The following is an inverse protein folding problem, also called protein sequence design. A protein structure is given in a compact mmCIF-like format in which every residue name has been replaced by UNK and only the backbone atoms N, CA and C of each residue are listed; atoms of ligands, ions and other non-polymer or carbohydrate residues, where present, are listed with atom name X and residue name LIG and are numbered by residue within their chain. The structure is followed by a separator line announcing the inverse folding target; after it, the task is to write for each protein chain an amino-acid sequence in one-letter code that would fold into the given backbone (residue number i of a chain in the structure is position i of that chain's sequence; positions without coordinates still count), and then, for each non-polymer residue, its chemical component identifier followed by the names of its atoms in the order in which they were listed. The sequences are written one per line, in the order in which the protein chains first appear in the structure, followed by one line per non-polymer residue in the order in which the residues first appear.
data_IF_875851364431
#
_entry.id   IF_875851364431
#
_cell.length_a   1.000
_cell.length_b   1.000
_cell.length_c   1.000
_cell.angle_alpha   90.00
_cell.angle_beta   90.00
_cell.angle_gamma   90.00
#
_symmetry.space_group_name_H-M   'P 1'
#
loop_
_entity.id
_entity.type
_entity.pdbx_description
1 polymer ?
#
# COMPACT_ATOMS: atom_id res chain seq x y z
N UNK A 1 -31.75 38.09 -10.13
CA UNK A 1 -32.19 39.88 -9.91
C UNK A 1 -32.60 39.99 -8.34
N UNK A 2 -32.38 41.17 -7.84
CA UNK A 2 -32.67 41.23 -6.63
C UNK A 2 -33.76 41.34 -6.13
N UNK A 3 -34.63 40.50 -4.63
CA UNK A 3 -35.99 40.52 -4.59
C UNK A 3 -36.30 41.56 -4.08
N UNK A 4 -35.55 42.64 -3.55
CA UNK A 4 -35.83 44.57 -4.01
C UNK A 4 -36.35 44.69 -5.36
N UNK A 5 -35.58 44.41 -5.93
CA UNK A 5 -36.06 44.91 -7.62
C UNK A 5 -37.04 44.76 -8.23
N UNK A 6 -37.40 43.08 -7.80
CA UNK A 6 -38.44 42.50 -8.41
C UNK A 6 -40.25 43.18 -7.94
N UNK A 7 -39.67 43.20 -6.58
CA UNK A 7 -41.18 43.84 -6.12
C UNK A 7 -41.16 45.06 -5.90
N UNK A 8 -40.17 46.00 -6.35
CA UNK A 8 -40.36 47.56 -6.92
C UNK A 8 -40.74 47.46 -7.99
N UNK A 9 -40.50 46.51 -9.21
CA UNK A 9 -40.84 46.71 -10.60
C UNK A 9 -42.31 46.29 -10.59
N UNK A 10 -42.57 45.43 -9.62
CA UNK A 10 -44.42 44.52 -9.63
C UNK A 10 -45.35 46.21 -9.35
N UNK A 11 -44.82 46.88 -8.41
CA UNK A 11 -45.39 47.84 -7.80
C UNK A 11 -45.47 49.00 -8.78
N UNK A 12 -44.34 49.16 -9.56
CA UNK A 12 -44.45 50.26 -10.45
C UNK A 12 -45.44 50.24 -11.46
N UNK A 13 -45.67 48.47 -12.02
CA UNK A 13 -46.23 48.08 -13.20
C UNK A 13 -47.88 48.20 -12.96
N UNK A 14 -48.11 47.64 -11.46
CA UNK A 14 -49.14 47.95 -10.89
C UNK A 14 -49.33 49.16 -11.32
N UNK A 15 -49.08 50.18 -10.37
CA UNK A 15 -49.44 51.32 -10.21
C UNK A 15 -49.38 52.28 -11.95
N UNK A 16 -48.55 51.90 -12.49
CA UNK A 16 -48.63 52.35 -14.21
C UNK A 16 -50.12 51.65 -14.61
N UNK A 17 -50.44 50.13 -14.88
CA UNK A 17 -52.09 49.71 -15.11
C UNK A 17 -52.80 50.43 -14.27
N UNK A 18 -52.74 50.29 -13.34
CA UNK A 18 -54.17 50.93 -12.36
C UNK A 18 -54.36 52.42 -12.94
N UNK A 19 -53.56 53.10 -13.32
CA UNK A 19 -53.29 54.84 -14.05
C UNK A 19 -54.25 54.74 -15.15
N UNK A 20 -53.10 53.74 -15.88
CA UNK A 20 -53.77 53.66 -17.51
C UNK A 20 -55.14 53.03 -18.21
N UNK A 21 -55.12 52.25 -17.02
CA UNK A 21 -56.57 51.34 -17.18
C UNK A 21 -57.64 52.81 -16.37
N UNK A 22 -57.67 53.27 -15.50
CA UNK A 22 -58.72 54.27 -14.88
C UNK A 22 -58.29 55.64 -16.14
N UNK A 23 -57.47 55.86 -16.70
CA UNK A 23 -57.35 57.05 -18.18
C UNK A 23 -58.21 56.65 -18.96
N UNK A 24 -58.17 55.15 -19.40
CA UNK A 24 -58.84 54.44 -20.79
C UNK A 24 -60.46 54.73 -20.02
N UNK A 25 -60.80 54.11 -19.03
CA UNK A 25 -62.37 54.05 -18.78
C UNK A 25 -62.68 55.59 -18.84
N UNK A 26 -62.17 56.59 -18.34
CA UNK A 26 -62.60 57.70 -17.68
C UNK A 26 -63.24 58.80 -19.40
N UNK A 27 -62.17 58.35 -20.66
CA UNK A 27 -62.02 58.94 -21.36
C UNK A 27 -62.77 58.46 -22.99
N UNK A 28 -62.67 57.08 -22.78
CA UNK A 28 -63.14 56.66 -24.09
C UNK A 28 -64.34 55.37 -23.58
N UNK A 29 -64.54 54.90 -22.61
CA UNK A 29 -66.24 54.55 -22.90
C UNK A 29 -67.28 54.96 -21.82
N UNK A 30 -68.45 54.78 -22.94
CA UNK A 30 -69.78 55.69 -23.01
C UNK A 30 -70.22 54.96 -21.07
N UNK A 31 -70.92 56.26 -20.24
CA UNK A 31 -71.49 56.04 -19.23
C UNK A 31 -72.28 54.21 -18.68
N UNK A 32 -73.21 53.94 -19.82
CA UNK A 32 -73.71 52.59 -19.14
C UNK A 32 -72.93 51.63 -19.01
N UNK A 33 -71.47 51.37 -19.26
CA UNK A 33 -70.67 50.40 -19.96
C UNK A 33 -69.50 50.51 -18.74
N UNK A 34 -69.57 51.40 -18.20
CA UNK A 34 -68.30 51.57 -17.35
C UNK A 34 -68.38 50.52 -15.95
N UNK A 35 -69.11 50.25 -15.29
CA UNK A 35 -69.17 49.54 -14.43
C UNK A 35 -68.69 47.74 -15.21
N UNK A 36 -69.31 47.65 -15.82
CA UNK A 36 -68.90 46.26 -16.36
C UNK A 36 -67.39 46.40 -16.72
N UNK A 37 -66.97 47.00 -16.95
CA UNK A 37 -65.57 47.69 -17.86
C UNK A 37 -64.26 47.48 -16.41
N UNK A 38 -64.72 48.30 -15.68
CA UNK A 38 -64.18 48.13 -14.02
C UNK A 38 -64.88 46.95 -13.38
N UNK A 39 -65.22 46.02 -13.37
CA UNK A 39 -64.99 44.94 -12.67
C UNK A 39 -64.49 43.91 -13.77
N UNK A 40 -64.02 43.90 -15.07
CA UNK A 40 -63.70 43.40 -15.88
C UNK A 40 -62.02 43.48 -15.77
N UNK A 41 -61.82 44.60 -15.39
CA UNK A 41 -60.15 44.87 -15.34
C UNK A 41 -59.64 44.83 -14.39
N UNK A 42 -60.12 44.47 -12.90
CA UNK A 42 -60.09 43.59 -11.88
C UNK A 42 -59.81 42.55 -11.72
N UNK A 43 -60.81 41.82 -12.52
CA UNK A 43 -60.81 40.32 -12.99
C UNK A 43 -59.10 39.99 -13.76
N UNK A 44 -59.66 40.79 -14.50
CA UNK A 44 -58.02 40.61 -15.52
C UNK A 44 -56.67 40.84 -14.55
N UNK A 45 -56.89 41.70 -14.27
CA UNK A 45 -55.40 41.83 -13.32
C UNK A 45 -54.94 40.78 -11.81
N UNK A 46 -56.07 40.49 -11.36
CA UNK A 46 -56.10 39.44 -10.50
C UNK A 46 -55.27 38.20 -11.21
N UNK A 47 -56.27 37.56 -12.22
CA UNK A 47 -55.84 36.49 -13.51
C UNK A 47 -54.44 36.45 -13.37
N UNK A 48 -54.01 37.78 -14.52
CA UNK A 48 -52.46 38.18 -14.92
C UNK A 48 -52.09 37.90 -13.81
N UNK A 49 -51.51 38.48 -12.50
CA UNK A 49 -50.95 38.95 -11.38
C UNK A 49 -50.65 37.52 -10.87
N UNK A 50 -52.16 36.90 -10.38
CA UNK A 50 -51.81 35.71 -10.04
C UNK A 50 -50.96 34.42 -11.03
N UNK A 51 -51.64 34.37 -12.07
CA UNK A 51 -50.55 33.41 -12.95
C UNK A 51 -49.20 33.82 -13.00
N UNK A 52 -49.00 35.10 -12.96
CA UNK A 52 -47.47 35.64 -13.09
C UNK A 52 -46.62 35.40 -11.38
N UNK A 53 -47.38 34.94 -9.93
CA UNK A 53 -47.19 34.33 -9.30
C UNK A 53 -46.75 32.94 -9.34
N UNK A 54 -47.81 32.12 -9.99
CA UNK A 54 -48.03 31.22 -9.82
C UNK A 54 -46.87 30.21 -10.88
N UNK A 55 -46.39 31.02 -11.69
CA UNK A 55 -45.18 30.89 -12.68
C UNK A 55 -43.87 31.08 -11.76
N UNK A 56 -43.72 31.88 -11.12
CA UNK A 56 -42.94 32.07 -10.86
C UNK A 56 -42.44 30.99 -8.89
N UNK A 57 -43.34 30.76 -8.48
CA UNK A 57 -43.17 29.53 -7.70
C UNK A 57 -42.54 28.26 -7.97
N UNK A 58 -43.95 27.92 -9.20
CA UNK A 58 -42.88 26.56 -9.56
C UNK A 58 -41.80 26.61 -10.55
N UNK A 59 -41.31 27.95 -10.56
CA UNK A 59 -39.73 28.11 -11.19
C UNK A 59 -39.19 28.10 -9.85
N UNK A 60 -39.30 28.74 -8.76
CA UNK A 60 -38.60 28.51 -7.23
C UNK A 60 -38.36 27.27 -7.19
N UNK A 61 -39.77 26.50 -6.97
CA UNK A 61 -39.63 24.90 -6.29
C UNK A 61 -38.75 24.17 -7.45
N UNK A 62 -38.85 24.47 -8.70
CA UNK A 62 -37.53 23.39 -9.45
C UNK A 62 -36.57 24.08 -9.44
N UNK A 63 -36.42 25.21 -9.35
CA UNK A 63 -34.43 25.86 -8.99
C UNK A 63 -34.36 24.96 -7.48
N UNK A 64 -35.08 24.71 -6.42
CA UNK A 64 -35.03 24.66 -5.26
C UNK A 64 -34.88 23.00 -5.21
N UNK A 65 -35.41 22.20 -5.82
CA UNK A 65 -35.27 20.71 -6.20
C UNK A 65 -34.12 20.52 -7.08
N UNK A 66 -33.47 21.22 -8.06
CA UNK A 66 -32.03 21.10 -8.55
C UNK A 66 -31.25 21.08 -7.69
N UNK A 67 -31.39 22.48 -6.80
CA UNK A 67 -29.81 22.74 -5.89
C UNK A 67 -29.92 21.96 -5.00
N UNK A 68 -31.15 21.05 -4.42
CA UNK A 68 -31.04 20.07 -3.31
C UNK A 68 -30.53 18.74 -3.76
N UNK A 69 -31.06 18.54 -4.81
CA UNK A 69 -30.30 17.11 -5.62
C UNK A 69 -28.63 17.36 -6.22
N UNK A 70 -28.43 18.48 -6.54
CA UNK A 70 -26.99 18.50 -6.49
C UNK A 70 -25.86 18.82 -5.26
N UNK A 71 -26.74 18.84 -4.11
CA UNK A 71 -26.30 19.47 -2.73
C UNK A 71 -26.40 17.51 -2.26
N UNK A 72 -26.95 17.07 -2.71
CA UNK A 72 -27.06 15.32 -2.03
C UNK A 72 -26.40 14.66 -3.24
N UNK A 73 -26.15 14.73 -4.42
CA UNK A 73 -24.74 14.27 -5.16
C UNK A 73 -23.90 14.44 -4.57
N UNK A 74 -23.24 15.76 -4.30
CA UNK A 74 -21.94 16.68 -3.94
C UNK A 74 -21.46 16.22 -2.76
N UNK A 75 -22.77 15.57 -1.68
CA UNK A 75 -22.07 14.71 -0.13
C UNK A 75 -22.21 13.75 -0.65
N UNK A 76 -23.04 12.63 -1.74
CA UNK A 76 -22.49 11.66 -1.64
C UNK A 76 -21.08 11.17 -2.27
N UNK A 77 -20.87 12.00 -3.13
CA UNK A 77 -19.26 11.89 -3.72
C UNK A 77 -18.22 12.19 -2.59
N UNK A 78 -18.46 13.12 -2.26
CA UNK A 78 -17.79 13.80 -0.96
C UNK A 78 -17.73 12.51 0.38
N UNK A 79 -18.56 11.87 0.44
CA UNK A 79 -18.01 10.92 1.75
C UNK A 79 -18.04 9.33 1.29
N UNK A 80 -17.56 9.18 -0.04
CA UNK A 80 -16.78 8.25 -0.77
C UNK A 80 -15.29 8.24 -0.02
N UNK A 81 -14.87 6.86 0.01
CA UNK A 81 -13.20 6.90 0.44
C UNK A 81 -12.56 6.64 -0.62
N UNK A 82 -13.01 6.42 -2.18
CA UNK A 82 -12.42 6.08 -3.14
C UNK A 82 -12.27 7.50 -3.89
N UNK A 83 -10.87 7.95 -4.88
CA UNK A 83 -10.78 8.67 -5.62
C UNK A 83 -12.72 8.87 -6.52
N UNK A 84 -12.66 10.35 -7.10
CA UNK A 84 -13.85 10.28 -7.76
C UNK A 84 -13.63 11.89 -8.89
N UNK A 85 -13.61 11.93 -10.16
CA UNK A 85 -13.40 12.66 -11.03
C UNK A 85 -14.56 12.77 -12.14
N UNK A 86 -14.41 13.77 -12.20
CA UNK A 86 -15.84 13.67 -13.57
C UNK A 86 -14.91 14.94 -14.59
N UNK A 87 -14.73 15.06 -15.55
CA UNK A 87 -14.24 15.26 -16.52
C UNK A 87 -15.39 16.04 -17.77
N UNK A 88 -15.12 17.24 -18.81
CA UNK A 88 -15.56 17.60 -19.59
C UNK A 88 -14.97 16.47 -20.62
N UNK A 89 -15.73 16.92 -22.28
CA UNK A 89 -14.81 15.96 -23.32
C UNK A 89 -13.89 16.89 -23.99
N UNK A 90 -13.28 18.06 -23.47
CA UNK A 90 -12.09 18.40 -23.33
C UNK A 90 -10.42 18.30 -22.33
N UNK A 91 -11.31 17.30 -21.31
CA UNK A 91 -10.91 16.62 -20.11
C UNK A 91 -10.11 17.47 -19.24
N UNK A 92 -11.26 18.55 -18.85
CA UNK A 92 -11.56 19.81 -18.00
C UNK A 92 -11.96 19.42 -16.49
N UNK A 93 -11.63 19.26 -15.28
CA UNK A 93 -11.84 18.85 -14.62
C UNK A 93 -13.45 19.59 -14.12
N UNK A 94 -14.18 19.22 -14.31
CA UNK A 94 -15.56 19.58 -13.66
C UNK A 94 -15.86 19.73 -12.37
N UNK A 95 -15.95 18.44 -11.69
CA UNK A 95 -15.78 17.79 -10.18
C UNK A 95 -14.82 16.76 -9.73
N UNK A 96 -14.58 17.30 -8.57
CA UNK A 96 -13.64 16.35 -7.72
C UNK A 96 -13.85 16.53 -6.03
N UNK A 97 -14.46 15.12 -6.03
CA UNK A 97 -14.35 14.82 -4.43
C UNK A 97 -13.24 15.51 -3.67
N UNK A 98 -13.17 15.23 -2.23
CA UNK A 98 -12.30 16.36 -1.15
C UNK A 98 -11.58 15.08 -1.21
N UNK A 99 -11.69 13.81 -1.26
CA UNK A 99 -10.34 12.79 -1.05
C UNK A 99 -9.45 12.79 -2.32
N UNK A 100 -10.02 12.83 -3.47
CA UNK A 100 -8.56 12.94 -4.59
C UNK A 100 -8.01 14.68 -4.26
N UNK A 101 -8.53 15.70 -4.25
CA UNK A 101 -8.27 16.66 -4.18
C UNK A 101 -7.03 16.39 -3.16
N UNK A 102 -7.53 16.17 -1.58
CA UNK A 102 -6.58 15.85 -0.58
C UNK A 102 -4.82 14.79 -1.10
N UNK A 103 -5.59 13.73 -2.22
CA UNK A 103 -4.76 12.73 -2.82
C UNK A 103 -3.70 13.66 -3.30
N UNK A 104 -4.15 14.56 -4.72
CA UNK A 104 -2.84 15.39 -5.34
C UNK A 104 -2.48 16.79 -4.39
N UNK A 105 -2.95 16.89 -3.50
CA UNK A 105 -2.53 18.10 -2.81
C UNK A 105 -3.61 19.63 -3.52
N UNK A 106 -4.38 19.32 -3.60
CA UNK A 106 -5.25 20.62 -4.93
C UNK A 106 -6.52 21.03 -3.97
N UNK A 107 -6.21 20.78 -2.28
CA UNK A 107 -7.26 21.56 -1.49
C UNK A 107 -7.69 22.98 -1.60
N UNK A 108 -6.31 23.68 -1.98
CA UNK A 108 -6.68 25.04 -2.08
C UNK A 108 -6.90 25.45 -3.60
N UNK A 109 -6.71 24.66 -4.41
CA UNK A 109 -6.81 25.15 -5.80
C UNK A 109 -8.09 25.31 -6.38
N UNK A 110 -8.15 26.31 -7.07
CA UNK A 110 -9.36 26.37 -7.48
C UNK A 110 -9.12 25.28 -9.23
N UNK A 111 -9.26 24.35 -9.09
CA UNK A 111 -9.69 22.73 -10.23
C UNK A 111 -10.63 23.23 -11.29
N UNK A 112 -11.38 23.66 -11.09
CA UNK A 112 -12.88 23.91 -11.83
C UNK A 112 -12.34 24.42 -13.48
N UNK A 113 -12.59 23.64 -14.30
CA UNK A 113 -12.33 24.00 -15.83
C UNK A 113 -10.86 23.64 -16.22
N UNK A 114 -9.99 23.47 -15.29
CA UNK A 114 -8.61 23.31 -15.70
C UNK A 114 -8.54 21.91 -15.99
N UNK A 115 -7.12 21.45 -17.06
CA UNK A 115 -6.72 20.02 -16.94
C UNK A 115 -5.47 19.61 -16.39
N UNK A 116 -5.79 18.61 -15.78
CA UNK A 116 -4.39 17.72 -15.33
C UNK A 116 -2.91 18.33 -16.11
N UNK A 117 -2.94 18.90 -17.04
CA UNK A 117 -1.26 19.61 -17.45
C UNK A 117 -1.43 21.23 -16.67
N UNK A 118 -2.61 21.45 -16.51
CA UNK A 118 -2.57 22.99 -16.05
C UNK A 118 -2.06 22.78 -13.97
N UNK A 119 -3.05 21.65 -13.74
CA UNK A 119 -3.10 21.13 -12.18
C UNK A 119 -1.68 21.00 -11.64
N UNK A 120 -1.13 20.19 -12.91
CA UNK A 120 0.29 19.82 -12.48
C UNK A 120 1.11 21.07 -11.84
N UNK A 121 0.87 22.20 -12.34
CA UNK A 121 1.60 23.20 -11.52
C UNK A 121 1.14 23.53 -10.54
N UNK A 122 0.59 23.42 -10.05
CA UNK A 122 0.13 23.44 -8.27
C UNK A 122 0.49 22.85 -7.41
N UNK A 123 1.44 21.49 -8.06
CA UNK A 123 2.09 20.01 -7.17
C UNK A 123 3.37 19.97 -7.25
N UNK A 124 4.36 20.13 -6.76
CA UNK A 124 5.58 19.96 -7.42
C UNK A 124 5.87 18.32 -7.37
N UNK A 125 5.65 17.42 -6.61
CA UNK A 125 5.36 16.23 -5.99
C UNK A 125 4.63 15.26 -7.10
N UNK A 126 2.82 15.90 -7.18
CA UNK A 126 2.35 14.68 -8.30
C UNK A 126 2.28 15.66 -9.71
N UNK A 127 2.80 16.44 -9.95
CA UNK A 127 3.16 17.24 -11.35
C UNK A 127 3.41 15.97 -12.23
N UNK A 128 4.02 14.96 -12.49
CA UNK A 128 4.51 14.06 -13.20
C UNK A 128 2.83 13.17 -13.45
N UNK A 129 2.15 12.35 -12.36
CA UNK A 129 1.40 11.83 -12.24
C UNK A 129 0.22 12.60 -12.62
N UNK A 130 -0.32 13.68 -12.67
CA UNK A 130 -1.40 14.73 -12.97
C UNK A 130 -1.37 14.37 -14.82
N UNK A 131 0.45 14.79 -15.15
CA UNK A 131 0.47 14.89 -16.84
C UNK A 131 0.02 13.05 -17.29
N UNK A 132 0.39 12.40 -16.63
CA UNK A 132 0.57 11.16 -17.42
C UNK A 132 -1.23 10.76 -16.95
N UNK A 133 -1.91 11.41 -16.27
CA UNK A 133 -3.42 10.86 -16.17
C UNK A 133 -3.95 11.40 -17.32
N UNK A 134 -3.85 12.98 -18.04
CA UNK A 134 -4.29 13.53 -19.44
C UNK A 134 -3.98 12.24 -20.31
N UNK A 135 -2.73 11.74 -20.43
CA UNK A 135 -2.33 10.81 -21.27
C UNK A 135 -3.32 9.54 -21.53
N UNK A 136 -3.21 9.01 -20.50
CA UNK A 136 -4.23 7.41 -19.89
C UNK A 136 -5.82 7.89 -20.09
N UNK A 137 -6.36 8.99 -20.20
CA UNK A 137 -7.64 9.54 -20.08
C UNK A 137 -7.94 9.36 -22.02
N UNK A 138 -6.84 10.50 -22.58
CA UNK A 138 -6.80 9.83 -23.81
C UNK A 138 -7.36 8.46 -24.46
N UNK A 139 -6.17 8.14 -24.00
CA UNK A 139 -6.07 5.93 -24.20
C UNK A 139 -7.59 5.83 -23.75
N UNK A 140 -8.18 6.36 -22.97
CA UNK A 140 -9.62 5.90 -23.21
C UNK A 140 -10.71 6.19 -23.87
N UNK A 141 -10.70 7.48 -24.15
CA UNK A 141 -11.39 8.02 -24.99
C UNK A 141 -11.29 7.43 -26.65
N UNK A 142 -10.22 6.94 -26.88
CA UNK A 142 -9.92 6.69 -28.50
C UNK A 142 -10.08 5.13 -27.92
N UNK A 143 -9.95 4.48 -27.21
CA UNK A 143 -10.65 2.89 -27.15
C UNK A 143 -12.02 2.57 -26.80
N UNK A 144 -12.76 4.10 -26.35
CA UNK A 144 -13.95 4.07 -26.32
C UNK A 144 -15.03 3.16 -26.25
N UNK A 145 -14.44 2.61 -24.64
CA UNK A 145 -14.81 1.57 -23.85
C UNK A 145 -14.43 2.11 -22.45
N UNK A 146 -15.03 1.15 -21.48
CA UNK A 146 -14.59 1.52 -19.73
C UNK A 146 -13.22 0.47 -19.92
N UNK A 147 -12.00 1.68 -19.43
CA UNK A 147 -10.92 0.96 -19.12
C UNK A 147 -10.59 0.84 -17.11
N UNK A 148 -9.83 0.16 -17.01
CA UNK A 148 -9.23 -0.38 -15.80
C UNK A 148 -7.99 -0.62 -15.45
N UNK A 149 -7.19 -0.30 -14.74
CA UNK A 149 -5.98 -0.46 -14.57
C UNK A 149 -5.73 -0.78 -13.05
N UNK A 150 -4.56 -0.76 -12.37
CA UNK A 150 -3.62 -0.52 -11.21
C UNK A 150 -2.89 0.25 -11.65
N UNK A 151 -2.78 1.36 -10.66
CA UNK A 151 -1.61 2.54 -10.70
C UNK A 151 -1.04 3.24 -9.45
N UNK A 152 -0.02 3.08 -9.37
CA UNK A 152 0.63 3.04 -8.36
C UNK A 152 1.11 4.38 -7.99
N UNK A 153 0.59 5.36 -7.00
CA UNK A 153 1.10 6.76 -6.67
C UNK A 153 1.83 6.53 -5.35
N UNK A 154 2.98 7.19 -5.39
CA UNK A 154 3.97 7.63 -5.13
C UNK A 154 3.39 8.68 -3.78
N UNK A 155 3.97 8.67 -2.58
CA UNK A 155 3.27 9.52 -1.91
C UNK A 155 5.00 10.31 -0.94
N UNK A 156 4.75 11.66 -0.67
CA UNK A 156 5.67 12.18 0.03
C UNK A 156 6.76 11.58 1.35
N UNK A 157 6.26 11.04 1.79
CA UNK A 157 6.52 10.36 2.96
C UNK A 157 7.07 9.40 2.55
N UNK A 158 7.57 8.72 1.16
CA UNK A 158 8.16 7.52 0.90
C UNK A 158 7.49 6.38 0.55
N UNK A 159 6.17 6.11 0.98
CA UNK A 159 5.45 5.48 0.77
C UNK A 159 4.67 5.33 -0.81
N UNK A 160 3.91 3.96 -0.84
CA UNK A 160 3.00 4.09 -1.95
C UNK A 160 1.71 3.57 -1.95
N UNK A 161 0.84 3.96 -2.32
CA UNK A 161 -0.33 3.64 -2.82
C UNK A 161 -0.77 3.01 -3.78
N UNK A 162 -1.59 1.95 -4.11
CA UNK A 162 -1.93 1.38 -5.41
C UNK A 162 -3.49 1.26 -5.24
N UNK A 163 -3.98 2.31 -6.28
CA UNK A 163 -5.30 2.19 -6.61
C UNK A 163 -6.00 1.74 -7.69
N UNK A 164 -6.65 0.60 -7.65
CA UNK A 164 -7.46 0.07 -8.74
C UNK A 164 -8.45 1.29 -9.46
N UNK A 165 -8.56 1.96 -10.89
CA UNK A 165 -9.19 2.89 -11.25
C UNK A 165 -9.61 2.44 -12.78
N UNK A 166 -10.79 3.09 -12.50
CA UNK A 166 -11.98 2.48 -13.57
C UNK A 166 -11.91 3.85 -14.22
N UNK A 167 -11.93 4.08 -15.99
CA UNK A 167 -12.20 4.93 -16.44
C UNK A 167 -13.57 4.74 -17.41
N UNK A 168 -14.57 5.50 -17.26
CA UNK A 168 -15.79 5.75 -17.96
C UNK A 168 -15.53 6.70 -19.09
N UNK A 169 -15.82 6.74 -19.96
CA UNK A 169 -15.55 7.81 -21.46
C UNK A 169 -17.15 7.76 -21.42
N UNK A 170 -17.94 8.99 -22.01
CA UNK A 170 -18.92 9.21 -22.03
C UNK A 170 -19.12 9.97 -23.39
N UNK A 171 -19.64 9.51 -23.96
CA UNK A 171 -20.40 10.10 -25.38
C UNK A 171 -21.91 10.37 -25.47
N UNK A 172 -22.11 11.79 -26.40
CA UNK A 172 -23.19 12.41 -26.87
C UNK A 172 -23.32 11.50 -27.99
N UNK A 173 -24.77 11.13 -28.51
CA UNK A 173 -25.64 10.68 -29.27
C UNK A 173 -25.15 10.66 -30.85
N UNK A 174 -24.33 11.59 -31.27
CA UNK A 174 -23.52 12.09 -32.59
C UNK A 174 -21.61 11.66 -32.17
N UNK A 175 -21.54 10.48 -31.02
CA UNK A 175 -20.68 10.02 -31.07
C UNK A 175 -19.46 11.20 -30.58
N UNK A 176 -19.34 12.65 -30.38
CA UNK A 176 -18.45 13.58 -29.67
C UNK A 176 -18.51 13.18 -28.08
N UNK A 177 -17.19 13.99 -27.48
CA UNK A 177 -16.93 13.77 -26.32
C UNK A 177 -17.87 14.42 -25.60
N UNK A 178 -18.28 13.68 -24.37
CA UNK A 178 -19.72 14.56 -23.34
C UNK A 178 -18.72 14.63 -22.17
N UNK A 179 -17.96 13.71 -21.80
CA UNK A 179 -16.94 13.74 -20.52
C UNK A 179 -16.11 12.14 -20.10
N UNK A 180 -15.63 12.35 -18.44
CA UNK A 180 -14.88 10.94 -18.85
C UNK A 180 -15.18 11.14 -16.97
N UNK A 181 -15.52 10.00 -16.56
CA UNK A 181 -15.70 9.27 -15.39
C UNK A 181 -14.64 8.70 -14.85
N UNK A 182 -13.90 9.19 -13.38
CA UNK A 182 -12.87 8.77 -12.82
C UNK A 182 -12.96 7.84 -11.79
N UNK A 183 -12.86 6.75 -11.26
CA UNK A 183 -12.64 6.34 -9.58
C UNK A 183 -11.78 5.26 -10.00
N UNK A 184 -10.89 5.83 -8.37
CA UNK A 184 -9.73 5.54 -7.78
C UNK A 184 -10.22 4.56 -6.46
N UNK A 185 -9.93 3.33 -6.31
CA UNK A 185 -9.85 3.35 -5.34
C UNK A 185 -8.91 2.43 -4.59
N UNK A 186 -8.63 2.63 -3.42
CA UNK A 186 -7.08 2.53 -2.99
C UNK A 186 -7.30 1.30 -2.35
N UNK A 187 -6.71 0.37 -2.97
CA UNK A 187 -6.70 -1.46 -2.96
C UNK A 187 -5.11 -2.14 -2.01
N UNK A 188 -4.42 -0.83 -1.39
CA UNK A 188 -3.39 -0.67 -0.79
C UNK A 188 -3.11 -2.09 0.19
N UNK A 189 -3.84 -1.88 1.39
CA UNK A 189 -4.33 -2.98 2.32
C UNK A 189 -4.56 -4.22 1.60
N UNK A 190 -5.48 -4.01 0.98
CA UNK A 190 -6.22 -5.50 0.34
C UNK A 190 -5.01 -6.66 -0.37
N UNK A 191 -3.98 -5.20 -1.36
CA UNK A 191 -2.64 -6.01 -2.02
C UNK A 191 -1.65 -6.62 -1.00
N UNK A 192 -1.64 -5.73 -0.08
CA UNK A 192 -0.64 -6.29 1.21
C UNK A 192 -0.98 -7.32 1.83
N UNK A 193 -2.35 -7.62 1.94
CA UNK A 193 -2.88 -8.63 2.88
C UNK A 193 -3.25 -9.71 1.83
N UNK A 194 -3.55 -9.55 0.62
CA UNK A 194 -3.07 -10.95 -0.47
C UNK A 194 -1.68 -11.80 -0.24
N UNK A 195 -0.52 -10.41 -0.84
CA UNK A 195 0.65 -11.08 -0.73
C UNK A 195 1.10 -11.85 0.71
N UNK A 196 0.61 -11.02 1.92
CA UNK A 196 0.86 -11.48 3.06
C UNK A 196 0.16 -13.02 2.88
N UNK A 197 -0.84 -13.54 2.79
CA UNK A 197 -1.49 -14.53 2.50
C UNK A 197 -1.20 -15.64 1.50
N UNK A 198 -0.77 -14.86 0.62
CA UNK A 198 -0.02 -16.40 -0.79
C UNK A 198 0.96 -16.21 -0.02
N UNK A 199 2.58 -15.98 0.77
CA UNK A 199 3.26 -15.72 1.49
C UNK A 199 2.96 -16.57 2.27
N UNK A 200 2.02 -17.32 3.03
CA UNK A 200 2.15 -17.82 4.13
C UNK A 200 1.64 -18.79 3.63
N UNK A 201 0.72 -19.12 2.88
CA UNK A 201 -0.09 -20.32 2.05
C UNK A 201 1.65 -20.89 1.56
N UNK A 202 2.12 -20.53 0.36
CA UNK A 202 3.36 -21.40 0.00
C UNK A 202 4.26 -21.26 1.15
N UNK A 203 4.13 -20.80 2.57
CA UNK A 203 4.72 -21.57 3.63
C UNK A 203 4.62 -23.08 4.13
N UNK A 204 3.24 -22.67 4.42
CA UNK A 204 2.88 -24.19 5.05
C UNK A 204 2.35 -24.91 4.17
N UNK A 205 2.38 -24.92 2.78
CA UNK A 205 2.27 -26.21 1.79
C UNK A 205 3.79 -26.70 1.78
N UNK A 206 4.62 -25.91 1.74
CA UNK A 206 6.23 -26.32 2.32
C UNK A 206 6.78 -26.54 3.32
N UNK A 207 5.57 -26.43 4.59
CA UNK A 207 5.82 -27.03 6.21
C UNK A 207 5.11 -28.25 5.84
N UNK A 208 4.00 -28.25 5.15
CA UNK A 208 3.09 -29.42 5.51
C UNK A 208 4.21 -31.08 5.37
N UNK A 209 4.32 -30.92 3.82
CA UNK A 209 5.52 -31.36 2.79
C UNK A 209 7.07 -32.47 3.39
N UNK A 210 7.23 -31.10 4.06
CA UNK A 210 8.68 -30.86 4.76
C UNK A 210 8.62 -31.82 6.25
N UNK A 211 7.80 -31.72 6.75
CA UNK A 211 7.66 -32.89 8.42
C UNK A 211 8.22 -34.50 8.32
N UNK A 212 7.00 -34.79 7.02
CA UNK A 212 7.05 -36.37 6.96
C UNK A 212 8.05 -36.72 6.07
N UNK A 213 8.48 -36.03 4.58
CA UNK A 213 9.69 -36.38 4.28
C UNK A 213 11.15 -36.09 4.68
N UNK A 214 11.48 -35.00 5.76
CA UNK A 214 12.28 -34.79 6.01
C UNK A 214 12.80 -36.15 7.16
N UNK A 215 11.80 -36.24 7.84
CA UNK A 215 12.16 -37.81 8.47
C UNK A 215 12.94 -39.02 7.78
N UNK A 216 12.15 -39.20 6.54
CA UNK A 216 12.27 -39.91 5.27
C UNK A 216 13.33 -39.87 4.99
N UNK A 217 14.07 -38.86 4.59
CA UNK A 217 15.30 -38.30 4.22
C UNK A 217 16.81 -38.49 4.68
N UNK A 218 16.28 -38.10 6.46
CA UNK A 218 17.45 -38.08 7.42
C UNK A 218 17.78 -39.39 7.35
N UNK A 219 16.81 -40.32 7.61
CA UNK A 219 17.72 -41.95 7.61
C UNK A 219 18.62 -42.45 6.73
N UNK A 220 18.17 -42.48 5.29
CA UNK A 220 19.04 -43.14 4.25
C UNK A 220 20.48 -41.94 4.50
N UNK A 221 20.44 -40.84 4.55
CA UNK A 221 21.47 -39.86 4.69
C UNK A 221 22.29 -40.12 5.82
N UNK A 222 21.77 -40.45 7.39
CA UNK A 222 22.63 -41.11 8.18
C UNK A 222 23.30 -42.11 8.06
N UNK A 223 22.74 -43.34 6.84
CA UNK A 223 23.46 -44.36 6.58
C UNK A 223 24.45 -44.45 6.09
N UNK A 224 24.22 -43.33 4.61
CA UNK A 224 25.05 -42.83 3.98
C UNK A 224 26.22 -42.54 4.16
N UNK A 225 25.94 -41.26 5.48
CA UNK A 225 27.20 -40.62 5.78
C UNK A 225 28.01 -41.59 6.81
N UNK A 226 27.39 -42.75 8.11
CA UNK A 226 27.97 -43.89 8.39
C UNK A 226 28.55 -44.92 7.67
N UNK A 227 28.47 -45.10 6.25
CA UNK A 227 29.07 -45.78 5.30
C UNK A 227 30.53 -45.01 4.99
N UNK A 228 30.22 -43.45 4.55
CA UNK A 228 31.31 -42.69 3.56
C UNK A 228 32.43 -42.72 5.04
N UNK A 229 32.23 -42.54 6.20
CA UNK A 229 33.01 -42.16 7.40
C UNK A 229 33.62 -43.77 7.92
N UNK A 230 33.39 -44.88 7.51
CA UNK A 230 33.69 -46.57 8.03
C UNK A 230 34.61 -46.47 6.49
N UNK A 231 34.24 -46.11 5.19
CA UNK A 231 35.56 -46.22 4.02
C UNK A 231 36.62 -45.36 4.00
N UNK A 232 36.29 -43.94 4.81
CA UNK A 232 37.19 -42.91 5.14
C UNK A 232 38.00 -43.78 6.09
N UNK A 233 38.12 -44.22 6.92
CA UNK A 233 38.62 -45.13 7.98
C UNK A 233 39.40 -46.33 7.58
N UNK A 234 39.32 -47.08 5.98
CA UNK A 234 40.16 -48.22 5.84
C UNK A 234 40.68 -47.69 4.62
N UNK A 235 40.51 -46.57 3.87
CA UNK A 235 40.74 -46.29 2.62
C UNK A 235 42.09 -44.87 2.93
N UNK A 236 43.03 -44.90 2.93
CA UNK A 236 43.60 -43.81 2.80
C UNK A 236 44.08 -43.22 2.04
N UNK A 237 43.49 -44.03 0.54
CA UNK A 237 44.30 -43.22 -0.72
C UNK A 237 43.13 -42.49 -1.48
N UNK A 238 41.64 -42.12 -0.97
CA UNK A 238 40.39 -41.75 -1.48
C UNK A 238 40.08 -40.68 -0.37
N UNK A 239 41.28 -39.85 0.20
CA UNK A 239 40.65 -39.16 1.65
C UNK A 239 39.92 -38.08 1.04
N UNK A 240 40.18 -37.28 -0.05
CA UNK A 240 39.77 -36.66 -0.75
C UNK A 240 38.39 -36.50 -1.21
N UNK A 241 37.82 -37.52 -1.93
CA UNK A 241 36.56 -37.82 -2.18
C UNK A 241 35.37 -38.31 -0.85
N UNK A 242 36.09 -39.09 -0.25
CA UNK A 242 35.33 -38.90 1.30
C UNK A 242 34.91 -37.95 1.97
N UNK A 243 35.93 -37.10 1.93
CA UNK A 243 35.68 -35.52 2.14
C UNK A 243 34.95 -34.54 1.38
N UNK A 244 34.41 -35.22 0.57
CA UNK A 244 33.26 -34.44 -0.59
C UNK A 244 32.28 -35.06 0.42
N UNK A 245 32.35 -36.04 -0.11
CA UNK A 245 30.64 -36.76 0.28
C UNK A 245 30.59 -36.53 1.47
N UNK A 246 31.13 -36.62 2.61
CA UNK A 246 31.01 -36.35 4.17
C UNK A 246 30.31 -34.39 3.57
N UNK A 247 30.87 -33.18 3.04
CA UNK A 247 30.67 -32.07 2.97
C UNK A 247 29.24 -32.26 2.20
N UNK A 248 29.13 -32.85 1.16
CA UNK A 248 27.71 -32.70 0.71
C UNK A 248 26.52 -33.67 1.34
N UNK A 249 26.69 -34.76 2.47
CA UNK A 249 25.76 -35.43 2.91
C UNK A 249 25.23 -34.21 4.21
N UNK A 250 26.25 -33.26 4.63
CA UNK A 250 25.85 -32.38 5.57
C UNK A 250 25.21 -31.32 5.35
N UNK A 251 25.55 -30.77 3.81
CA UNK A 251 24.84 -30.03 3.03
C UNK A 251 23.58 -30.36 2.90
N UNK A 252 23.32 -31.07 2.24
CA UNK A 252 22.06 -31.62 2.03
C UNK A 252 20.91 -32.20 3.72
N UNK A 253 21.67 -32.86 5.05
CA UNK A 253 21.22 -32.16 6.05
C UNK A 253 20.87 -30.88 6.61
N UNK A 254 21.46 -30.27 6.61
CA UNK A 254 21.47 -28.94 6.84
C UNK A 254 20.27 -28.50 6.21
N UNK A 255 20.38 -28.51 4.29
CA UNK A 255 18.76 -28.20 3.68
C UNK A 255 17.55 -29.06 4.23
N UNK A 256 17.38 -29.85 4.53
CA UNK A 256 16.39 -31.03 5.62
C UNK A 256 16.54 -29.73 6.49
N UNK A 257 17.08 -29.52 7.69
CA UNK A 257 16.65 -29.29 8.98
C UNK A 257 16.25 -27.61 8.62
N UNK A 258 16.55 -26.82 7.42
CA UNK A 258 16.16 -25.73 7.43
C UNK A 258 14.50 -25.97 6.69
N UNK A 259 14.02 -26.84 6.17
CA UNK A 259 12.76 -26.95 5.57
C UNK A 259 11.76 -27.30 7.19
N UNK A 260 12.35 -28.19 8.24
CA UNK A 260 11.78 -28.51 9.02
C UNK A 260 11.41 -27.28 9.91
N UNK A 261 12.18 -26.55 9.93
CA UNK A 261 12.50 -25.10 10.49
C UNK A 261 10.82 -24.56 10.07
N UNK A 262 10.85 -24.30 8.65
CA UNK A 262 9.49 -23.78 7.79
C UNK A 262 8.40 -24.59 8.04
N UNK A 263 8.47 -25.98 8.21
CA UNK A 263 7.25 -26.75 8.41
C UNK A 263 6.39 -26.75 9.62
N UNK A 264 7.32 -26.49 11.21
CA UNK A 264 6.25 -27.29 12.07
C UNK A 264 6.25 -25.92 12.79
N UNK A 265 5.12 -25.57 13.83
CA UNK A 265 5.08 -24.72 14.59
C UNK A 265 5.75 -25.82 15.55
N UNK A 266 7.24 -24.80 16.02
CA UNK A 266 7.65 -25.46 17.11
C UNK A 266 7.36 -24.62 18.22
N UNK A 267 6.83 -25.72 19.06
CA UNK A 267 6.59 -25.11 20.75
C UNK A 267 8.36 -24.08 21.21
N UNK A 268 8.07 -22.78 20.81
CA UNK A 268 9.52 -22.15 21.76
C UNK A 268 9.53 -22.36 23.21
N UNK A 269 10.45 -22.75 23.58
CA UNK A 269 10.97 -22.51 24.95
C UNK A 269 11.83 -21.53 24.96
N UNK A 270 11.17 -20.20 25.44
CA UNK A 270 11.48 -18.68 25.81
C UNK A 270 12.62 -18.99 27.22
N UNK A 271 13.62 -18.40 27.02
CA UNK A 271 14.78 -18.40 28.25
C UNK A 271 14.69 -16.81 28.50
N UNK A 272 15.07 -16.81 29.29
CA UNK A 272 16.04 -14.86 29.83
C UNK A 272 17.40 -15.24 29.20
N UNK A 273 18.26 -14.42 28.68
CA UNK A 273 19.77 -14.58 28.04
C UNK A 273 19.91 -13.14 27.74
N UNK A 274 21.19 -12.89 28.31
CA UNK A 274 22.02 -11.92 27.54
C UNK A 274 22.15 -12.07 25.45
N UNK A 275 21.55 -10.96 24.79
CA UNK A 275 21.54 -10.60 23.63
C UNK A 275 22.71 -11.05 23.24
N UNK A 276 23.71 -10.51 23.94
CA UNK A 276 25.40 -9.83 23.54
C UNK A 276 26.01 -10.96 23.90
N UNK A 277 25.38 -12.22 24.43
CA UNK A 277 26.25 -13.32 24.65
C UNK A 277 26.44 -14.66 23.42
N UNK A 278 25.09 -14.31 22.34
CA UNK A 278 24.37 -14.80 21.43
C UNK A 278 25.15 -14.39 20.14
N UNK A 279 25.51 -13.02 20.17
CA UNK A 279 25.83 -12.55 18.90
C UNK A 279 27.25 -12.85 19.00
N UNK A 280 27.86 -12.69 20.42
CA UNK A 280 29.34 -12.88 20.72
C UNK A 280 29.95 -14.64 20.33
N UNK A 281 29.19 -15.38 20.38
CA UNK A 281 28.91 -16.76 20.31
C UNK A 281 29.09 -16.70 18.78
N UNK A 282 28.34 -16.14 18.10
CA UNK A 282 28.02 -16.24 16.47
C UNK A 282 29.06 -15.91 15.59
N UNK A 283 29.58 -14.62 16.68
CA UNK A 283 31.13 -13.45 16.08
C UNK A 283 32.05 -15.07 16.14
N UNK A 284 32.26 -15.61 17.35
CA UNK A 284 33.45 -16.00 17.37
C UNK A 284 33.47 -17.31 16.58
N UNK A 285 31.97 -18.01 16.60
CA UNK A 285 32.19 -19.43 15.39
C UNK A 285 31.99 -18.70 14.02
N UNK A 286 32.45 -17.93 13.72
CA UNK A 286 32.18 -17.34 11.64
C UNK A 286 33.89 -16.53 11.86
N UNK A 287 34.50 -16.40 12.96
CA UNK A 287 35.74 -15.60 12.36
C UNK A 287 36.41 -16.22 11.66
N UNK A 288 36.75 -17.52 11.40
CA UNK A 288 37.88 -18.25 10.77
C UNK A 288 37.04 -18.17 9.79
N UNK A 289 35.90 -18.10 8.92
CA UNK A 289 35.53 -18.39 7.87
C UNK A 289 35.89 -16.80 7.72
N UNK A 290 35.11 -15.99 7.96
CA UNK A 290 35.49 -14.27 7.84
C UNK A 290 37.28 -13.88 7.21
N UNK A 291 37.62 -14.68 8.03
CA UNK A 291 39.42 -14.68 7.63
C UNK A 291 39.76 -14.90 6.78
N UNK A 292 39.15 -16.31 6.11
CA UNK A 292 39.49 -17.12 4.72
C UNK A 292 38.71 -15.92 3.80
N UNK A 293 37.92 -15.43 3.68
CA UNK A 293 37.36 -14.02 3.08
C UNK A 293 38.30 -12.60 2.99
N UNK A 294 39.56 -12.59 3.74
CA UNK A 294 40.12 -11.48 4.49
C UNK A 294 38.61 -10.21 5.02
N UNK A 295 37.99 -10.50 5.99
CA UNK A 295 36.68 -9.98 6.08
C UNK A 295 37.15 -9.81 7.71
N UNK A 296 36.68 -8.64 7.81
CA UNK A 296 36.73 -8.14 9.46
C UNK A 296 35.48 -8.15 10.05
N UNK A 297 35.24 -8.93 10.80
CA UNK A 297 33.83 -8.54 11.75
C UNK A 297 34.28 -7.70 13.07
N UNK A 298 33.61 -6.37 12.59
CA UNK A 298 33.16 -5.53 13.98
C UNK A 298 31.84 -5.32 14.86
N UNK A 299 32.33 -5.35 16.05
CA UNK A 299 30.85 -5.34 17.10
C UNK A 299 30.96 -4.21 18.10
N UNK A 300 29.47 -3.48 17.97
CA UNK A 300 29.29 -2.60 18.55
C UNK A 300 28.35 -2.52 19.38
N UNK A 301 28.57 -2.97 21.08
CA UNK A 301 27.31 -3.26 21.82
C UNK A 301 27.39 -2.72 22.61
N UNK A 302 26.30 -2.17 23.72
CA UNK A 302 26.03 -1.80 24.86
C UNK A 302 27.11 -2.41 26.37
N UNK A 303 27.88 -1.47 26.86
CA UNK A 303 28.54 -1.94 28.04
C UNK A 303 27.61 -3.19 29.26
N UNK A 304 26.54 -2.59 29.12
CA UNK A 304 25.71 -3.31 30.00
C UNK A 304 24.32 -4.62 29.34
N UNK A 305 24.30 -5.60 29.67
CA UNK A 305 24.05 -6.93 29.54
C UNK A 305 22.41 -6.48 29.51
N UNK A 306 21.88 -6.66 27.84
CA UNK A 306 20.28 -6.59 27.50
C UNK A 306 20.13 -8.54 27.45
N UNK A 307 19.32 -7.98 28.53
CA UNK A 307 18.66 -9.55 28.53
C UNK A 307 16.96 -9.69 28.04
N UNK A 308 17.39 -10.52 27.35
CA UNK A 308 16.02 -10.65 25.92
C UNK A 308 14.92 -12.35 26.53
N UNK A 309 14.02 -12.16 25.84
CA UNK A 309 13.45 -13.01 26.13
C UNK A 309 13.15 -13.98 25.10
N UNK A 310 13.85 -15.00 24.79
CA UNK A 310 14.20 -15.86 23.54
C UNK A 310 14.21 -17.38 23.74
N UNK A 311 14.32 -17.44 22.19
CA UNK A 311 14.57 -19.13 21.98
C UNK A 311 16.06 -19.19 21.92
N UNK A 312 17.36 -19.85 21.98
CA UNK A 312 18.62 -19.26 21.70
C UNK A 312 18.91 -19.40 20.39
N UNK A 313 18.65 -21.20 20.32
CA UNK A 313 18.99 -21.49 19.30
C UNK A 313 18.77 -21.35 17.68
N UNK A 314 17.21 -20.50 17.57
CA UNK A 314 17.03 -19.81 16.76
C UNK A 314 17.52 -18.30 16.45
N UNK A 315 17.85 -17.71 17.28
CA UNK A 315 18.73 -16.47 17.14
C UNK A 315 19.72 -16.68 16.72
N UNK A 316 20.87 -17.86 17.62
CA UNK A 316 22.09 -18.31 16.77
C UNK A 316 21.61 -18.53 15.26
N UNK A 317 20.66 -19.35 14.95
CA UNK A 317 20.40 -19.89 13.50
C UNK A 317 20.02 -18.39 12.62
N UNK A 318 19.52 -17.62 13.34
CA UNK A 318 19.09 -16.31 12.50
C UNK A 318 20.37 -15.38 12.27
N UNK A 319 21.16 -14.72 13.26
CA UNK A 319 22.83 -14.25 13.31
C UNK A 319 23.87 -15.23 12.38
N UNK A 320 23.57 -16.31 12.53
CA UNK A 320 24.60 -17.18 11.71
C UNK A 320 23.98 -16.98 9.83
N UNK A 321 23.24 -17.30 9.74
CA UNK A 321 22.20 -17.15 8.16
C UNK A 321 22.93 -15.33 7.85
N UNK A 322 22.48 -14.63 8.77
CA UNK A 322 22.59 -13.35 8.24
C UNK A 322 23.91 -12.46 8.00
N UNK A 323 25.18 -13.03 8.95
CA UNK A 323 26.73 -12.65 8.83
C UNK A 323 27.69 -13.74 7.72
N UNK A 324 27.23 -15.08 8.05
CA UNK A 324 27.41 -15.84 7.01
C UNK A 324 26.73 -15.25 4.91
N UNK A 325 25.78 -14.69 5.12
CA UNK A 325 25.19 -14.04 3.95
C UNK A 325 26.69 -12.83 3.24
N UNK A 326 26.40 -11.70 4.51
CA UNK A 326 27.93 -10.56 4.56
C UNK A 326 28.99 -10.82 4.35
N UNK A 327 29.34 -11.95 4.57
CA UNK A 327 30.88 -12.82 4.21
C UNK A 327 30.90 -13.16 2.87
N UNK A 328 29.97 -13.94 2.56
CA UNK A 328 29.97 -14.39 1.21
C UNK A 328 29.69 -12.96 0.42
N UNK A 329 28.80 -12.44 0.42
CA UNK A 329 28.60 -10.91 -0.18
C UNK A 329 29.87 -9.71 -0.37
N UNK A 330 30.41 -10.13 0.73
CA UNK A 330 31.89 -9.09 1.22
C UNK A 330 33.05 -9.26 -0.12
N UNK A 331 33.48 -8.59 -0.48
CA UNK A 331 35.13 -8.51 -0.99
C UNK A 331 35.81 -8.46 -0.08
N UNK A 332 37.31 -8.89 -0.82
CA UNK A 332 38.70 -8.87 0.11
C UNK A 332 38.03 -7.30 0.53
N UNK A 333 39.13 -8.01 1.74
CA UNK A 333 39.25 -6.53 2.71
C UNK A 333 38.12 -5.47 3.41
N UNK A 334 37.10 -6.37 2.95
CA UNK A 334 35.72 -5.60 3.77
C UNK A 334 35.62 -5.86 5.45
N UNK A 335 34.52 -4.65 5.41
CA UNK A 335 34.41 -4.82 7.12
C UNK A 335 32.65 -5.13 6.94
N UNK A 336 32.65 -5.97 8.57
CA UNK A 336 31.10 -6.34 8.87
C UNK A 336 30.86 -5.59 10.29
N UNK A 337 30.15 -4.71 10.27
CA UNK A 337 29.64 -4.08 11.72
C UNK A 337 28.27 -4.70 11.75
N UNK A 338 28.36 -5.50 13.33
CA UNK A 338 27.31 -5.77 14.00
C UNK A 338 26.99 -4.99 15.19
N UNK A 339 25.86 -4.22 15.03
CA UNK A 339 25.32 -3.20 16.36
C UNK A 339 24.50 -3.73 17.21
N UNK A 340 24.49 -3.16 18.48
CA UNK A 340 22.98 -3.64 19.09
C UNK A 340 22.52 -2.30 19.86
N UNK A 341 21.57 -1.75 19.57
CA UNK A 341 20.68 -0.89 20.33
C UNK A 341 19.53 -0.59 20.97
N UNK A 342 19.75 -0.12 22.10
CA UNK A 342 18.15 -0.07 22.74
C UNK A 342 17.04 0.89 22.05
N UNK A 343 16.37 0.76 21.54
CA UNK A 343 15.07 2.23 21.36
C UNK A 343 14.38 2.17 22.35
N UNK A 344 13.92 1.21 22.31
CA UNK A 344 12.60 2.23 23.61
C UNK A 344 13.23 1.02 24.91
N UNK A 345 12.29 1.17 25.98
CA UNK A 345 12.85 0.62 26.99
C UNK A 345 12.19 -1.20 26.98
N UNK A 346 11.29 -1.40 26.30
CA UNK A 346 10.73 -2.83 25.38
C UNK A 346 11.13 -3.21 24.43
N UNK A 347 11.89 -2.91 23.74
CA UNK A 347 12.48 -3.09 22.00
C UNK A 347 13.91 -2.92 22.00
N UNK A 348 14.73 -3.88 21.46
CA UNK A 348 16.09 -3.90 20.35
C UNK A 348 15.96 -3.47 19.20
N UNK A 349 17.19 -2.63 19.19
CA UNK A 349 17.26 -2.93 17.54
C UNK A 349 19.20 -3.56 17.24
N UNK A 350 19.03 -4.76 16.34
CA UNK A 350 20.22 -5.02 16.34
C UNK A 350 20.92 -5.02 14.44
N UNK A 351 21.73 -4.47 13.98
CA UNK A 351 22.01 -4.40 12.64
C UNK A 351 23.26 -4.75 12.40
N UNK A 352 23.02 -5.58 11.04
CA UNK A 352 24.33 -6.08 10.79
C UNK A 352 24.51 -5.47 9.16
N UNK A 353 25.92 -4.68 8.75
CA UNK A 353 25.98 -3.86 7.77
C UNK A 353 27.09 -4.35 7.16
N UNK A 354 27.14 -4.86 6.01
CA UNK A 354 28.20 -5.02 5.21
C UNK A 354 28.29 -3.87 3.94
N UNK A 355 29.59 -4.17 3.67
CA UNK A 355 30.34 -3.37 2.75
C UNK A 355 30.50 -4.57 1.22
N UNK A 356 29.18 -4.75 1.06
CA UNK A 356 29.58 -6.09 -0.16
C UNK A 356 28.86 -5.50 -1.15
N UNK A 357 28.77 -6.61 -2.23
CA UNK A 357 27.90 -6.48 -3.78
C UNK A 357 26.34 -5.75 -3.71
N UNK A 358 26.35 -5.41 -3.06
CA UNK A 358 24.83 -4.90 -2.46
C UNK A 358 23.97 -6.12 -3.21
N UNK A 359 22.32 -5.22 -3.30
CA UNK A 359 21.14 -6.11 -3.90
C UNK A 359 20.65 -5.05 -5.02
N UNK A 360 20.29 -5.71 -5.83
CA UNK A 360 19.38 -4.60 -6.65
C UNK A 360 17.80 -4.59 -6.46
N UNK A 361 17.10 -3.46 -6.70
CA UNK A 361 15.59 -3.08 -6.19
C UNK A 361 14.78 -4.39 -6.45
N UNK A 362 15.27 -4.77 -7.81
CA UNK A 362 14.33 -6.00 -8.33
C UNK A 362 14.26 -6.93 -7.39
N UNK A 363 15.64 -7.70 -7.03
CA UNK A 363 16.11 -8.75 -5.60
C UNK A 363 15.24 -8.56 -4.72
N UNK A 364 15.64 -7.25 -3.67
CA UNK A 364 14.74 -6.65 -2.40
C UNK A 364 13.85 -7.21 -2.32
N UNK A 365 12.87 -7.38 -3.61
CA UNK A 365 11.77 -7.26 -3.42
C UNK A 365 10.57 -9.10 -3.26
N UNK A 366 11.92 -9.87 -3.73
CA UNK A 366 11.51 -11.26 -3.60
C UNK A 366 12.53 -12.04 -2.35
N UNK A 367 13.46 -11.06 -1.85
CA UNK A 367 13.87 -11.55 -0.38
C UNK A 367 13.48 -12.14 -0.01
N UNK A 368 13.84 -13.25 0.71
CA UNK A 368 12.42 -14.17 1.31
C UNK A 368 11.91 -14.87 1.04
N UNK A 369 11.57 -14.97 -0.30
CA UNK A 369 11.33 -15.80 -0.60
C UNK A 369 11.75 -17.25 -0.40
N UNK A 370 10.62 -18.23 -0.46
CA UNK A 370 11.42 -19.52 -0.46
C UNK A 370 12.34 -19.88 -1.78
N UNK A 371 13.09 -20.93 -1.22
CA UNK A 371 14.29 -21.13 -3.21
C UNK A 371 14.57 -20.30 -4.01
N UNK A 372 14.61 -18.46 -3.34
CA UNK A 372 15.13 -18.09 -4.19
C UNK A 372 16.70 -17.38 -3.64
N UNK A 373 17.47 -17.69 -4.65
CA UNK A 373 18.67 -17.72 -4.33
C UNK A 373 19.37 -17.34 -5.80
N UNK A 374 20.59 -16.36 -5.83
CA UNK A 374 21.43 -16.11 -6.93
C UNK A 374 22.69 -16.99 -7.11
N UNK A 375 22.91 -17.71 -5.92
CA UNK A 375 24.08 -17.97 -6.07
C UNK A 375 23.92 -19.59 -6.42
N UNK A 376 24.93 -20.53 -6.71
CA UNK A 376 24.99 -21.49 -7.53
C UNK A 376 24.81 -22.74 -6.41
N UNK A 377 25.15 -22.51 -5.23
CA UNK A 377 25.06 -23.21 -4.05
C UNK A 377 24.48 -22.89 -3.25
N UNK A 378 23.50 -21.82 -3.22
CA UNK A 378 22.23 -21.26 -2.47
C UNK A 378 21.12 -21.88 -2.39
N UNK A 379 20.67 -22.41 -0.74
CA UNK A 379 19.08 -23.09 -0.71
C UNK A 379 18.27 -22.65 -1.43
N UNK A 380 18.51 -20.85 -1.15
CA UNK A 380 17.01 -20.04 -0.85
C UNK A 380 16.28 -19.95 0.08
N UNK A 381 16.76 -20.36 1.29
CA UNK A 381 15.95 -20.97 2.47
C UNK A 381 16.14 -20.03 3.61
N UNK A 382 17.73 -19.82 4.23
CA UNK A 382 18.44 -19.22 4.86
C UNK A 382 17.51 -18.14 5.21
N UNK A 383 17.36 -16.92 4.46
CA UNK A 383 16.55 -15.37 4.58
C UNK A 383 15.42 -15.87 5.12
N UNK A 384 14.48 -16.73 4.24
CA UNK A 384 12.97 -17.76 4.77
C UNK A 384 12.74 -18.02 5.92
N UNK A 385 13.66 -18.74 6.52
CA UNK A 385 14.33 -18.98 7.72
C UNK A 385 14.16 -17.80 8.93
N UNK A 386 15.13 -17.30 8.72
CA UNK A 386 15.43 -16.10 9.11
C UNK A 386 14.41 -14.82 9.27
N UNK A 387 13.40 -14.65 8.35
CA UNK A 387 12.08 -14.26 8.47
C UNK A 387 11.06 -14.86 9.44
N UNK A 388 10.89 -15.85 9.22
CA UNK A 388 10.20 -16.83 10.25
C UNK A 388 10.38 -16.96 11.69
N UNK A 389 11.96 -16.91 12.14
CA UNK A 389 12.46 -16.98 13.31
C UNK A 389 12.37 -15.59 13.79
N UNK A 390 12.57 -14.40 13.17
CA UNK A 390 12.09 -12.93 13.44
C UNK A 390 10.50 -12.45 13.89
N UNK A 391 9.49 -13.23 13.25
CA UNK A 391 8.43 -13.29 13.02
C UNK A 391 7.54 -14.05 14.63
N UNK A 392 8.44 -15.20 14.45
CA UNK A 392 8.34 -16.15 15.92
C UNK A 392 8.96 -15.40 17.26
N UNK A 393 9.54 -14.48 17.34
CA UNK A 393 10.14 -13.96 18.63
C UNK A 393 9.30 -12.12 18.69
N UNK A 394 8.43 -11.96 17.93
CA UNK A 394 7.01 -11.03 17.74
C UNK A 394 7.99 -9.50 16.71
N UNK A 395 9.06 -10.02 15.97
CA UNK A 395 10.24 -9.21 15.85
C UNK A 395 9.80 -8.21 14.31
N UNK A 396 10.87 -7.58 13.65
CA UNK A 396 10.57 -6.92 12.62
C UNK A 396 11.77 -7.46 12.31
N UNK A 397 12.09 -7.70 10.80
CA UNK A 397 13.60 -7.55 10.17
C UNK A 397 13.18 -6.60 8.31
N UNK A 398 14.03 -6.16 8.19
CA UNK A 398 13.97 -4.98 7.55
C UNK A 398 15.19 -5.19 6.60
N UNK A 399 15.58 -5.11 5.62
CA UNK A 399 16.44 -4.80 4.66
C UNK A 399 17.13 -3.90 3.53
N UNK A 400 18.08 -2.67 3.58
CA UNK A 400 18.29 -1.29 2.93
C UNK A 400 19.32 -1.57 2.36
N UNK A 401 19.45 -1.95 0.97
CA UNK A 401 20.65 -2.43 -0.11
C UNK A 401 20.47 -1.78 -1.04
N UNK A 402 21.78 -1.43 -2.16
CA UNK A 402 21.89 -0.95 -3.21
C UNK A 402 23.31 -1.71 -3.40
N UNK A 403 22.76 -1.75 -4.95
CA UNK A 403 23.68 -2.51 -6.19
C UNK A 403 25.52 -2.32 -5.64
N UNK A 404 26.32 -2.57 -5.37
CA UNK A 404 27.92 -1.84 -4.99
C UNK A 404 28.30 -1.15 -3.78
N UNK A 405 26.88 -0.81 -3.04
CA UNK A 405 26.92 -0.46 -1.81
C UNK A 405 26.97 -1.23 -0.26
N UNK A 406 26.87 -2.54 -0.57
CA UNK A 406 26.82 -3.62 0.27
C UNK A 406 25.03 -3.07 1.10
N UNK A 407 24.89 -4.12 1.81
CA UNK A 407 23.42 -4.29 2.41
C UNK A 407 23.63 -3.83 4.22
N UNK A 408 22.92 -3.56 4.32
CA UNK A 408 21.96 -3.53 5.67
C UNK A 408 20.82 -3.93 6.24
N UNK A 409 20.78 -4.93 7.06
CA UNK A 409 19.58 -5.73 8.13
C UNK A 409 19.83 -4.97 9.25
N UNK A 410 18.12 -4.94 9.14
CA UNK A 410 17.61 -4.24 10.34
C UNK A 410 16.66 -5.33 10.80
N UNK A 411 16.85 -5.59 12.31
CA UNK A 411 16.20 -6.60 13.17
C UNK A 411 15.55 -5.61 14.81
N UNK A 412 13.98 -6.25 14.84
CA UNK A 412 13.58 -5.35 15.83
C UNK A 412 12.89 -6.36 16.47
N UNK A 413 13.34 -6.19 17.79
CA UNK A 413 12.96 -7.70 19.08
C UNK A 413 12.53 -6.93 19.89
N UNK A 414 10.98 -7.38 20.50
CA UNK A 414 10.82 -6.66 21.68
C UNK A 414 11.38 -7.56 23.07
N UNK A 415 11.97 -6.93 24.09
CA UNK A 415 12.63 -7.52 25.02
C UNK A 415 11.77 -8.63 25.89
N UNK A 416 10.45 -8.61 25.85
CA UNK A 416 9.70 -9.36 26.35
C UNK A 416 8.89 -10.21 25.71
N UNK A 417 8.72 -11.30 25.63
CA UNK A 417 7.69 -12.20 24.61
C UNK A 417 6.25 -12.34 25.14
N UNK A 418 5.01 -11.67 24.64
CA UNK A 418 4.00 -11.38 24.72
C UNK A 418 3.48 -12.53 24.51
N UNK A 419 3.38 -13.97 25.25
CA UNK A 419 2.66 -15.19 24.93
C UNK A 419 1.15 -15.28 24.82
N UNK A 420 -0.08 -14.01 24.80
CA UNK A 420 -1.26 -14.13 24.75
C UNK A 420 -1.39 -14.13 23.64
N UNK A 421 -0.47 -14.15 22.48
CA UNK A 421 -1.43 -14.42 21.19
C UNK A 421 -0.95 -16.13 20.41
N UNK A 422 -0.45 -16.55 21.33
CA UNK A 422 -0.26 -18.04 20.82
C UNK A 422 -2.07 -18.79 21.43
N UNK A 423 -2.59 -18.16 22.39
CA UNK A 423 -3.82 -19.07 22.94
C UNK A 423 -4.92 -18.80 21.47
N UNK A 424 -4.97 -17.80 20.98
CA UNK A 424 -6.18 -17.45 19.97
C UNK A 424 -6.13 -18.77 18.99
N UNK A 425 -5.08 -19.23 18.83
CA UNK A 425 -5.57 -20.70 17.36
C UNK A 425 -5.67 -21.97 17.91
N UNK A 426 -6.64 -21.73 19.39
CA UNK A 426 -6.41 -23.18 19.57
C UNK A 426 -8.00 -23.59 20.26
N UNK A 427 -8.69 -22.50 20.43
CA UNK A 427 -10.01 -22.30 20.12
C UNK A 427 -11.28 -22.82 19.42
N UNK A 428 -10.89 -22.67 18.59
CA UNK A 428 -12.05 -22.62 17.15
C UNK A 428 -11.63 -24.03 16.30
N UNK A 429 -11.07 -25.34 17.12
CA UNK A 429 -11.06 -26.29 16.90
C UNK A 429 -11.48 -28.04 17.98
N UNK A 430 -12.58 -27.14 18.63
CA UNK A 430 -13.50 -28.12 19.24
C UNK A 430 -14.46 -28.34 19.22
#
# INVERSE_FOLDING_TARGET
MNKTKLVFLYLITSLIWIYASNYVLTHYISSPFVNYFERGKEIFYILVTGGIFYFFILKKEELDSTKEQEKRLSTLINSMVDFVNFKDGEGRWIKANDFGLKLFQLEDVDYFGKKDSELAEYTDFYSDALRYCEVSDEETWNKGIITRCEEVVPRPDGTEKIFDTIKVPLFHEDGTREGLVIIGRDITTLRQTEERLNRTEKLSVVGELSASVAHEIRNPLTSLKGFVQLLQMEDDKHQDYYQIMLDELNRINHIVSELLLLAKPQHLKYSKLAIQRILNDVISLLAAEASLYNVQIESKFPKEDIILECEPNQLKQLFINLIKNSIEASNNDSKISVSLDKIEPDKIAITVKDDGCGISKERLQKIGEPFYSSKEKGTGLGLTVSYKIVQSHNGHINFDSELGCGTTVNITLPVLQDTSQNKTHLVEIA
#
